data_IF_566239371761
#
_entry.id   IF_566239371761
#
_cell.length_a   1.000
_cell.length_b   1.000
_cell.length_c   1.000
_cell.angle_alpha   90.00
_cell.angle_beta   90.00
_cell.angle_gamma   90.00
#
_symmetry.space_group_name_H-M   'P 1'
#
loop_
_entity.id
_entity.type
_entity.pdbx_description
1 polymer ?
#
# COMPACT_ATOMS: atom_id res chain seq x y z
N UNK A 1 -23.12 10.47 13.37
CA UNK A 1 -21.86 9.53 14.09
C UNK A 1 -20.80 10.38 14.39
N UNK A 2 -20.26 9.85 15.56
CA UNK A 2 -18.88 10.35 15.63
C UNK A 2 -17.74 10.88 14.95
N UNK A 3 -17.47 12.30 14.64
CA UNK A 3 -16.79 12.74 14.27
C UNK A 3 -15.19 12.27 14.88
N UNK A 4 -13.90 12.02 13.77
CA UNK A 4 -12.37 11.99 14.39
C UNK A 4 -12.03 13.01 15.28
N UNK A 5 -11.63 12.32 16.15
CA UNK A 5 -10.83 12.73 16.93
C UNK A 5 -9.52 13.89 16.80
N UNK A 6 -9.66 15.04 16.50
CA UNK A 6 -8.66 16.03 15.70
C UNK A 6 -7.87 16.58 17.51
N UNK A 7 -7.26 16.98 17.26
CA UNK A 7 -6.78 18.58 17.76
C UNK A 7 -6.82 19.98 17.22
N UNK A 8 -8.20 20.10 16.84
CA UNK A 8 -8.76 21.67 16.11
C UNK A 8 -8.00 22.18 16.81
N UNK A 9 -7.94 22.98 17.83
CA UNK A 9 -7.32 24.18 18.07
C UNK A 9 -5.96 23.98 17.49
N UNK A 10 -4.93 23.01 17.66
CA UNK A 10 -3.84 23.08 16.99
C UNK A 10 -4.28 22.99 15.92
N UNK A 11 -4.60 22.67 14.85
CA UNK A 11 -4.43 22.23 13.33
C UNK A 11 -5.10 23.80 13.02
N UNK A 12 -5.42 24.41 13.38
CA UNK A 12 -6.15 25.82 12.81
C UNK A 12 -4.87 26.75 12.87
N UNK A 13 -3.58 26.46 13.33
CA UNK A 13 -2.70 27.39 13.20
C UNK A 13 -1.42 26.63 12.42
N UNK A 14 -2.28 25.59 11.52
CA UNK A 14 -1.32 25.31 10.79
C UNK A 14 -1.56 25.75 9.49
N UNK A 15 -0.86 25.66 8.67
CA UNK A 15 -1.63 26.27 7.05
C UNK A 15 -1.82 25.01 5.84
N UNK A 16 -3.06 25.08 5.73
CA UNK A 16 -3.67 24.25 4.81
C UNK A 16 -3.13 24.16 3.07
N UNK A 17 -3.29 23.16 2.30
CA UNK A 17 -3.49 21.64 3.30
C UNK A 17 -2.41 20.85 3.32
N UNK A 18 -2.71 20.25 4.29
CA UNK A 18 -1.64 19.44 4.87
C UNK A 18 -2.35 17.94 5.58
N UNK A 19 -1.06 16.82 5.40
CA UNK A 19 -1.38 15.61 5.86
C UNK A 19 -1.46 15.80 7.83
N UNK A 20 -2.44 15.03 8.37
CA UNK A 20 -2.44 14.83 9.66
C UNK A 20 -2.27 13.40 9.98
N UNK A 21 -1.14 12.80 10.62
CA UNK A 21 -1.00 11.44 10.73
C UNK A 21 -1.20 10.72 12.31
N UNK A 22 -2.44 10.57 12.42
CA UNK A 22 -2.23 9.83 14.32
C UNK A 22 -1.73 8.71 14.34
N UNK A 23 -0.46 9.13 15.10
CA UNK A 23 0.80 8.23 15.38
C UNK A 23 0.41 7.24 16.69
N UNK A 24 -0.62 7.19 17.32
CA UNK A 24 -0.94 6.12 18.20
C UNK A 24 -1.62 5.41 17.55
N UNK A 25 -2.83 5.83 16.42
CA UNK A 25 -3.39 4.52 15.76
C UNK A 25 -2.56 4.17 14.72
N UNK A 26 -1.69 4.60 14.52
CA UNK A 26 -0.25 3.78 13.80
C UNK A 26 0.46 2.58 14.45
N UNK A 27 0.75 3.32 15.52
CA UNK A 27 1.14 2.11 16.50
C UNK A 27 0.23 1.06 16.52
N UNK A 28 -0.87 1.62 17.67
CA UNK A 28 -2.06 0.29 17.09
C UNK A 28 -2.31 -0.78 16.56
N UNK A 29 -1.94 -0.33 14.99
CA UNK A 29 -2.45 -0.77 14.04
C UNK A 29 -1.17 -1.45 13.77
N UNK A 30 0.38 -1.44 14.26
CA UNK A 30 1.48 -2.48 14.12
C UNK A 30 1.44 -3.57 15.16
N UNK A 31 0.90 -3.17 15.96
CA UNK A 31 0.58 -3.92 17.33
C UNK A 31 0.22 -4.73 17.10
N UNK A 32 -1.24 -4.52 16.70
CA UNK A 32 -2.34 -5.44 16.32
C UNK A 32 -1.65 -6.58 14.68
N UNK A 33 -1.24 -6.02 13.99
CA UNK A 33 -0.06 -6.38 12.95
C UNK A 33 0.80 -7.98 13.72
N UNK A 34 1.46 -7.31 14.84
CA UNK A 34 2.22 -8.23 15.08
C UNK A 34 1.13 -9.11 16.04
N UNK A 35 0.86 -8.94 17.00
CA UNK A 35 -0.26 -9.93 18.21
C UNK A 35 -0.60 -10.67 17.14
N UNK A 36 -1.61 -10.40 15.92
CA UNK A 36 -1.79 -11.75 14.92
C UNK A 36 -0.86 -12.62 14.41
N UNK A 37 0.31 -11.66 13.31
CA UNK A 37 1.18 -12.83 12.70
C UNK A 37 2.02 -13.56 13.59
N UNK A 38 2.55 -13.22 14.51
CA UNK A 38 3.05 -13.87 15.50
C UNK A 38 2.65 -15.13 16.34
N UNK A 39 1.04 -15.15 15.93
CA UNK A 39 0.12 -16.50 16.31
C UNK A 39 0.58 -17.52 15.77
N UNK A 40 1.62 -17.35 14.72
CA UNK A 40 1.85 -18.08 13.12
C UNK A 40 2.93 -18.11 12.90
N UNK A 41 3.97 -19.52 13.45
CA UNK A 41 5.64 -19.80 12.86
C UNK A 41 5.80 -19.01 11.57
N UNK A 42 6.66 -18.74 11.39
CA UNK A 42 6.95 -18.55 9.98
C UNK A 42 6.16 -17.18 9.23
N UNK A 43 5.65 -16.38 9.96
CA UNK A 43 4.82 -15.09 8.82
C UNK A 43 5.75 -14.18 9.67
N UNK A 44 6.22 -13.80 8.45
CA UNK A 44 6.76 -12.42 8.14
C UNK A 44 6.06 -11.36 7.47
N UNK A 45 5.96 -9.77 7.72
CA UNK A 45 5.05 -9.13 7.21
C UNK A 45 6.28 -7.54 7.01
N UNK A 46 5.94 -7.27 5.49
CA UNK A 46 6.57 -6.40 5.61
C UNK A 46 5.83 -5.13 4.50
N UNK A 47 6.00 -3.90 5.14
CA UNK A 47 5.12 -2.59 4.62
C UNK A 47 5.76 -2.36 3.15
N UNK A 48 4.56 -2.22 2.24
CA UNK A 48 4.72 -1.79 0.94
C UNK A 48 4.91 -0.29 0.85
N UNK A 49 6.27 0.62 0.65
CA UNK A 49 6.18 1.44 0.70
C UNK A 49 5.28 2.76 -0.12
N UNK A 50 5.50 2.39 -1.51
CA UNK A 50 4.23 2.98 -1.97
C UNK A 50 3.31 3.11 -1.66
N UNK A 51 2.48 2.90 -0.51
CA UNK A 51 1.62 3.37 0.00
C UNK A 51 1.68 4.64 1.23
N UNK A 52 3.36 5.14 1.27
CA UNK A 52 3.43 5.81 2.34
C UNK A 52 4.90 6.03 2.45
N UNK A 53 5.87 7.01 2.05
CA UNK A 53 7.29 7.11 2.33
C UNK A 53 7.32 8.14 3.07
N UNK A 54 6.47 8.62 3.97
CA UNK A 54 7.17 9.63 4.72
C UNK A 54 8.37 9.38 6.30
N UNK A 55 8.90 10.06 5.90
CA UNK A 55 10.07 9.46 6.77
C UNK A 55 9.96 8.91 8.17
N UNK A 56 8.84 9.75 8.98
CA UNK A 56 8.45 9.70 10.54
C UNK A 56 7.71 8.41 10.01
N UNK A 57 6.91 8.27 9.03
CA UNK A 57 5.73 6.98 9.21
C UNK A 57 6.68 5.46 9.25
N UNK A 58 7.94 5.40 8.16
CA UNK A 58 8.80 4.57 7.95
C UNK A 58 9.34 4.37 9.25
N UNK A 59 9.85 5.23 10.01
CA UNK A 59 10.58 5.09 11.39
C UNK A 59 9.37 3.96 12.26
N UNK A 60 8.21 4.84 12.26
CA UNK A 60 7.93 4.13 13.49
C UNK A 60 7.14 2.63 13.04
N UNK A 61 6.68 1.98 11.54
CA UNK A 61 6.84 1.33 10.90
C UNK A 61 8.22 -0.14 10.98
N UNK A 62 9.13 0.57 11.25
CA UNK A 62 10.76 -0.22 11.07
C UNK A 62 10.89 -0.69 12.82
N UNK A 63 10.64 0.40 13.61
CA UNK A 63 10.70 0.00 14.98
C UNK A 63 9.51 -0.54 15.47
N UNK A 64 8.31 -0.93 15.09
CA UNK A 64 7.54 -2.15 15.55
C UNK A 64 8.25 -3.78 14.31
N UNK A 65 9.27 -3.78 13.54
CA UNK A 65 9.91 -4.60 13.31
C UNK A 65 9.36 -5.63 11.85
N UNK A 66 8.66 -4.60 11.31
CA UNK A 66 7.79 -4.51 9.96
C UNK A 66 9.41 -4.71 9.28
N UNK A 67 9.16 -5.87 7.82
CA UNK A 67 10.23 -5.65 6.68
C UNK A 67 9.23 -4.19 5.78
N UNK A 68 10.09 -4.18 4.58
CA UNK A 68 9.73 -2.94 3.70
C UNK A 68 9.51 -4.35 2.51
N UNK A 69 8.54 -3.49 1.85
CA UNK A 69 8.34 -3.70 0.39
C UNK A 69 8.68 -3.01 -0.90
N UNK A 70 9.57 -2.94 -1.27
CA UNK A 70 10.10 -1.74 -2.22
C UNK A 70 9.41 -2.01 -3.89
N UNK A 71 9.12 -0.91 -4.74
CA UNK A 71 8.82 -1.17 -6.33
C UNK A 71 9.62 -0.41 -6.67
N UNK A 72 10.76 0.68 -6.19
CA UNK A 72 11.76 1.23 -6.71
C UNK A 72 12.94 1.33 -5.86
N UNK A 73 13.89 2.21 -6.92
CA UNK A 73 15.58 1.79 -6.01
C UNK A 73 15.30 3.24 -4.80
N UNK A 74 14.43 4.38 -5.84
CA UNK A 74 14.04 5.66 -4.16
C UNK A 74 13.10 4.74 -3.27
N UNK A 75 12.49 3.65 -3.40
CA UNK A 75 12.28 3.30 -1.91
C UNK A 75 12.54 2.33 -1.56
N UNK A 76 13.92 1.95 -1.83
CA UNK A 76 14.72 0.97 -1.76
C UNK A 76 15.78 2.30 -0.61
N UNK A 77 15.95 3.09 -0.94
CA UNK A 77 17.21 4.13 -0.29
C UNK A 77 16.28 4.66 1.20
N UNK A 78 15.22 4.88 0.78
CA UNK A 78 14.35 5.47 1.65
C UNK A 78 14.26 4.22 2.98
N UNK A 79 13.85 3.20 2.68
CA UNK A 79 13.64 1.81 3.61
C UNK A 79 15.04 1.44 4.17
N UNK A 80 16.33 1.73 3.47
CA UNK A 80 17.80 1.97 4.07
C UNK A 80 17.88 3.18 4.93
N UNK A 81 17.81 4.35 4.55
CA UNK A 81 17.63 5.62 5.34
C UNK A 81 16.76 5.85 6.50
N UNK A 82 15.95 4.95 6.66
CA UNK A 82 15.09 4.60 7.55
C UNK A 82 15.12 3.33 8.81
N UNK A 83 16.30 2.89 8.31
CA UNK A 83 16.66 2.12 9.28
C UNK A 83 16.05 0.25 9.08
N UNK A 84 15.44 0.17 8.06
CA UNK A 84 14.75 -1.28 7.98
C UNK A 84 16.18 -2.10 8.17
N UNK A 85 16.29 -3.40 7.70
CA UNK A 85 17.05 -3.85 7.82
C UNK A 85 17.36 -4.70 6.21
N UNK A 86 18.29 -4.67 5.60
CA UNK A 86 18.18 -5.24 3.91
C UNK A 86 17.89 -6.82 4.20
N UNK A 87 18.16 -7.55 5.39
CA UNK A 87 17.74 -8.85 5.50
C UNK A 87 15.99 -8.70 5.32
N UNK A 88 15.30 -7.82 5.52
CA UNK A 88 13.89 -7.85 5.11
C UNK A 88 13.16 -6.41 4.34
N UNK A 89 13.93 -6.30 3.44
CA UNK A 89 13.61 -5.72 2.38
C UNK A 89 13.48 -6.70 0.84
N UNK A 90 12.55 -6.77 0.45
CA UNK A 90 11.91 -6.99 -1.06
C UNK A 90 11.61 -6.14 -1.86
N UNK A 91 12.52 -5.83 -3.09
CA UNK A 91 11.87 -5.48 -4.57
C UNK A 91 11.17 -6.41 -6.19
N UNK A 92 10.00 -5.49 -6.20
CA UNK A 92 8.94 -6.14 -6.67
C UNK A 92 9.13 -5.04 -7.89
N UNK A 93 8.22 -5.17 -8.98
CA UNK A 93 7.96 -4.58 -9.88
C UNK A 93 8.69 -4.78 -11.69
N UNK A 94 7.70 -4.57 -12.84
CA UNK A 94 8.18 -4.72 -14.27
C UNK A 94 8.99 -3.80 -14.77
N UNK A 95 9.80 -3.25 -13.88
CA UNK A 95 10.48 -2.41 -14.90
C UNK A 95 11.97 -1.31 -13.85
N UNK A 96 12.45 -2.76 -13.65
CA UNK A 96 13.80 -2.68 -12.26
C UNK A 96 15.04 -2.25 -13.33
N UNK A 97 15.51 -0.85 -13.60
CA UNK A 97 16.60 -0.78 -14.04
C UNK A 97 18.34 -0.94 -13.56
N UNK A 98 19.01 -0.62 -14.36
CA UNK A 98 20.43 -1.25 -13.79
C UNK A 98 20.69 -0.87 -12.31
N UNK A 99 20.67 0.21 -12.62
CA UNK A 99 20.93 1.07 -11.33
C UNK A 99 20.03 0.60 -10.24
N UNK A 100 18.87 0.38 -10.45
CA UNK A 100 18.47 0.39 -8.97
C UNK A 100 18.57 -1.43 -8.70
N UNK A 101 18.53 -2.49 -9.28
CA UNK A 101 18.99 -3.64 -9.32
C UNK A 101 20.29 -3.65 -8.30
N UNK A 102 21.02 -2.80 -9.15
CA UNK A 102 22.68 -2.53 -8.25
C UNK A 102 22.72 -2.39 -7.14
N UNK A 103 21.46 -1.07 -6.81
CA UNK A 103 21.54 -0.65 -5.85
C UNK A 103 21.29 -1.77 -4.33
N UNK A 104 20.02 -2.81 -5.06
CA UNK A 104 19.45 -3.70 -4.05
C UNK A 104 20.96 -4.77 -3.95
N UNK A 105 21.46 -5.20 -4.48
CA UNK A 105 22.50 -5.61 -4.77
C UNK A 105 23.33 -5.44 -3.97
N UNK A 106 24.14 -4.33 -3.77
CA UNK A 106 24.82 -3.58 -3.18
C UNK A 106 24.59 -3.46 -1.36
N UNK A 107 23.45 -3.65 -1.16
CA UNK A 107 22.90 -3.50 -0.08
C UNK A 107 22.55 -4.68 0.50
N UNK A 108 22.53 -5.89 -0.04
CA UNK A 108 22.42 -7.29 0.32
C UNK A 108 20.80 -7.24 0.63
N UNK A 109 20.22 -6.91 -0.34
CA UNK A 109 18.12 -7.61 0.24
C UNK A 109 17.75 -8.38 -0.06
N UNK A 110 16.94 -8.79 0.75
CA UNK A 110 17.08 -10.15 1.16
C UNK A 110 16.04 -10.83 -0.27
N UNK A 111 15.32 -10.37 -0.90
CA UNK A 111 15.06 -10.67 -2.63
C UNK A 111 14.34 -9.97 -3.56
N UNK A 112 15.01 -10.03 -4.59
CA UNK A 112 14.46 -9.66 -5.83
C UNK A 112 12.97 -10.80 -6.46
N UNK A 113 11.99 -10.13 -6.26
CA UNK A 113 10.96 -10.72 -7.29
C UNK A 113 10.64 -10.15 -8.86
N UNK A 114 11.07 -11.06 -9.10
CA UNK A 114 11.46 -11.22 -10.34
C UNK A 114 9.68 -11.83 -11.36
N UNK A 115 9.94 -10.55 -12.62
CA UNK A 115 8.33 -10.67 -13.45
C UNK A 115 8.91 -11.04 -14.60
N UNK A 116 10.02 -11.48 -15.26
CA UNK A 116 10.35 -12.02 -16.47
C UNK A 116 11.78 -12.45 -17.05
N UNK A 117 11.71 -13.00 -17.61
CA UNK A 117 13.29 -14.19 -18.01
C UNK A 117 14.14 -13.03 -18.38
N UNK A 118 14.42 -12.11 -19.20
CA UNK A 118 15.10 -10.95 -19.31
C UNK A 118 15.11 -10.10 -18.18
N UNK A 119 14.49 -9.99 -17.38
CA UNK A 119 14.76 -9.08 -16.32
C UNK A 119 15.67 -10.39 -15.35
N UNK A 120 15.91 -11.55 -15.31
CA UNK A 120 16.22 -12.81 -14.36
C UNK A 120 17.59 -12.76 -15.41
N UNK A 121 18.25 -12.45 -16.23
CA UNK A 121 19.13 -12.30 -16.93
C UNK A 121 20.23 -11.00 -16.61
N UNK A 122 19.47 -10.18 -16.87
CA UNK A 122 20.25 -8.77 -16.41
C UNK A 122 20.90 -9.05 -14.56
N UNK A 123 20.12 -8.97 -13.88
CA UNK A 123 19.92 -9.70 -12.19
C UNK A 123 21.40 -10.56 -12.44
N UNK A 124 21.59 -11.98 -12.87
CA UNK A 124 22.25 -12.31 -13.01
C UNK A 124 23.44 -11.55 -13.25
N UNK A 125 23.68 -10.73 -14.59
CA UNK A 125 24.79 -10.24 -15.31
C UNK A 125 24.86 -9.51 -14.12
N UNK A 126 24.40 -8.59 -13.50
CA UNK A 126 24.63 -7.53 -12.53
C UNK A 126 25.18 -8.17 -10.89
N UNK A 127 24.57 -9.07 -11.12
CA UNK A 127 25.37 -9.80 -9.63
C UNK A 127 26.53 -10.56 -10.22
N UNK A 128 27.26 -11.22 -10.96
CA UNK A 128 27.99 -11.59 -11.66
C UNK A 128 29.43 -10.24 -11.14
N UNK A 129 28.99 -9.15 -11.91
CA UNK A 129 29.80 -8.41 -12.46
C UNK A 129 30.10 -7.23 -10.76
N UNK A 130 29.51 -7.80 -9.61
CA UNK A 130 29.62 -8.19 -8.13
C UNK A 130 29.88 -8.94 -7.38
N UNK A 131 30.69 -9.84 -8.18
CA UNK A 131 31.16 -11.42 -7.13
C UNK A 131 30.01 -11.79 -6.48
N UNK A 132 28.62 -11.87 -6.51
CA UNK A 132 27.29 -11.97 -5.96
C UNK A 132 26.42 -12.90 -6.75
N UNK A 133 25.56 -13.05 -5.08
CA UNK A 133 24.71 -14.12 -5.63
C UNK A 133 23.30 -13.19 -5.50
N UNK A 134 22.19 -12.97 -6.39
CA UNK A 134 21.38 -12.55 -5.89
C UNK A 134 19.92 -13.24 -5.76
N UNK A 135 19.41 -13.32 -4.26
CA UNK A 135 18.12 -14.31 -4.51
C UNK A 135 17.13 -14.02 -5.09
N UNK A 136 16.23 -14.23 -5.35
CA UNK A 136 15.14 -14.14 -6.43
C UNK A 136 14.17 -14.81 -6.26
N UNK A 137 12.94 -14.52 -6.30
CA UNK A 137 11.61 -15.55 -5.93
C UNK A 137 10.95 -15.19 -7.61
N UNK A 138 10.05 -16.26 -7.91
CA UNK A 138 9.01 -15.31 -8.98
C UNK A 138 8.07 -15.21 -8.82
N UNK A 139 7.60 -13.77 -9.17
CA UNK A 139 5.92 -13.38 -9.14
C UNK A 139 5.23 -14.07 -10.31
N UNK A 140 4.00 -14.81 -9.81
CA UNK A 140 3.22 -15.34 -10.79
C UNK A 140 1.94 -15.10 -11.07
N UNK A 141 1.60 -15.05 -11.88
CA UNK A 141 -0.02 -14.60 -11.70
C UNK A 141 -1.07 -15.98 -11.69
N UNK A 142 -1.68 -15.94 -10.43
CA UNK A 142 -2.58 -17.28 -9.90
C UNK A 142 -3.89 -17.23 -10.45
N UNK A 143 -4.28 -16.07 -11.89
CA UNK A 143 -5.51 -16.51 -12.65
C UNK A 143 -6.54 -16.19 -11.09
N UNK A 144 -6.72 -15.54 -10.40
CA UNK A 144 -7.49 -15.28 -9.49
C UNK A 144 -7.95 -14.04 -9.75
N UNK A 145 -9.42 -14.04 -9.52
CA UNK A 145 -9.93 -12.59 -10.16
C UNK A 145 -10.42 -12.46 -8.05
N UNK A 146 -9.68 -10.94 -8.32
CA UNK A 146 -9.86 -10.44 -6.88
C UNK A 146 -11.33 -9.64 -7.30
N UNK A 147 -12.58 -9.14 -5.97
CA UNK A 147 -13.61 -8.72 -6.62
C UNK A 147 -13.47 -7.03 -6.05
N UNK A 148 -12.12 -6.47 -6.58
CA UNK A 148 -12.30 -5.10 -6.71
C UNK A 148 -12.14 -4.14 -8.22
N UNK A 149 -11.86 -2.84 -8.26
CA UNK A 149 -11.93 -2.20 -8.97
C UNK A 149 -11.19 -2.56 -10.50
N UNK A 150 -11.49 -2.20 -11.54
CA UNK A 150 -10.91 -3.19 -12.62
C UNK A 150 -8.76 -2.52 -12.89
N UNK A 151 -9.16 -1.34 -11.80
CA UNK A 151 -7.80 -0.61 -12.02
C UNK A 151 -6.34 -1.25 -11.32
N UNK A 152 -6.85 -2.30 -10.14
CA UNK A 152 -6.16 -2.57 -9.08
C UNK A 152 -6.12 -3.62 -9.29
N UNK A 153 -6.72 -4.32 -10.04
CA UNK A 153 -6.58 -6.00 -10.27
C UNK A 153 -5.47 -6.16 -11.05
N UNK A 154 -5.07 -7.16 -9.97
CA UNK A 154 -3.43 -7.56 -10.82
C UNK A 154 -3.45 -9.13 -10.58
N UNK A 155 -4.35 -10.10 -10.89
CA UNK A 155 -4.53 -11.29 -10.40
C UNK A 155 -4.14 -12.38 -11.70
N UNK A 156 -4.84 -11.18 -13.00
CA UNK A 156 -5.55 -11.78 -14.66
C UNK A 156 -4.45 -12.21 -15.57
N UNK A 157 -4.66 -13.39 -15.90
CA UNK A 157 -3.65 -13.80 -16.80
C UNK A 157 -3.39 -12.99 -18.25
N UNK A 158 -3.61 -11.93 -18.19
CA UNK A 158 -2.99 -11.07 -19.61
C UNK A 158 -3.02 -9.82 -18.62
N UNK A 159 -1.70 -9.45 -17.82
CA UNK A 159 -1.22 -8.25 -16.97
C UNK A 159 -0.18 -7.54 -17.64
N UNK A 160 0.27 -6.56 -17.44
CA UNK A 160 1.97 -6.38 -17.49
C UNK A 160 2.80 -7.03 -16.39
N UNK A 161 2.08 -7.84 -15.50
CA UNK A 161 2.57 -7.98 -14.01
C UNK A 161 2.72 -9.46 -14.26
N UNK A 162 4.00 -10.10 -13.27
CA UNK A 162 4.06 -11.57 -13.27
C UNK A 162 4.04 -12.65 -14.81
N UNK A 163 4.76 -13.78 -14.27
CA UNK A 163 4.84 -14.36 -15.07
C UNK A 163 3.83 -15.46 -14.92
N UNK A 164 3.08 -16.33 -16.44
CA UNK A 164 1.97 -16.82 -16.29
C UNK A 164 2.04 -17.96 -15.53
N UNK A 165 1.52 -19.26 -14.79
CA UNK A 165 1.95 -20.17 -13.85
C UNK A 165 2.22 -21.45 -15.26
N UNK A 166 1.70 -21.18 -16.60
CA UNK A 166 2.40 -22.76 -17.14
C UNK A 166 3.65 -22.48 -17.07
N UNK A 167 3.98 -21.30 -16.98
CA UNK A 167 5.38 -21.53 -17.45
C UNK A 167 6.84 -21.40 -15.83
N UNK A 168 6.14 -21.74 -15.18
CA UNK A 168 6.78 -21.33 -14.09
C UNK A 168 7.78 -22.42 -13.69
N UNK A 169 7.57 -23.93 -14.41
CA UNK A 169 8.81 -24.58 -14.72
C UNK A 169 10.07 -24.56 -15.19
N UNK A 170 9.70 -24.16 -16.62
CA UNK A 170 10.44 -22.99 -17.51
C UNK A 170 11.39 -22.04 -17.13
N UNK A 171 11.13 -20.96 -16.00
CA UNK A 171 11.51 -19.84 -15.51
C UNK A 171 12.34 -20.71 -14.42
N UNK A 172 11.84 -21.56 -13.81
CA UNK A 172 13.16 -22.06 -12.54
C UNK A 172 13.99 -22.76 -13.30
N UNK A 173 13.78 -23.86 -14.46
CA UNK A 173 14.59 -23.93 -15.23
C UNK A 173 15.64 -23.22 -15.68
N UNK A 174 15.06 -22.18 -16.16
CA UNK A 174 16.34 -21.14 -16.87
C UNK A 174 17.00 -20.66 -15.28
N UNK A 175 16.52 -20.43 -14.42
CA UNK A 175 17.18 -20.16 -13.14
C UNK A 175 18.46 -20.63 -12.71
N UNK A 176 18.18 -22.07 -12.72
CA UNK A 176 18.76 -22.89 -12.78
C UNK A 176 20.43 -23.01 -13.30
N UNK A 177 19.99 -22.75 -14.68
CA UNK A 177 21.47 -22.36 -15.37
C UNK A 177 22.68 -21.54 -14.99
N UNK A 178 21.63 -20.34 -14.09
CA UNK A 178 22.63 -19.04 -13.72
C UNK A 178 23.07 -18.81 -12.80
N UNK A 179 24.71 -18.83 -12.60
CA UNK A 179 25.33 -19.30 -11.69
C UNK A 179 25.56 -18.21 -10.88
N UNK A 180 24.84 -16.73 -10.81
CA UNK A 180 24.75 -15.84 -9.99
C UNK A 180 23.29 -15.15 -9.39
N UNK A 181 22.64 -16.51 -9.42
CA UNK A 181 21.07 -16.16 -8.93
C UNK A 181 20.80 -17.32 -8.20
N UNK A 182 19.74 -17.05 -7.48
CA UNK A 182 19.59 -18.19 -6.43
C UNK A 182 18.06 -18.36 -5.93
N UNK A 183 16.93 -19.22 -7.00
CA UNK A 183 15.91 -19.21 -6.96
C UNK A 183 15.48 -19.64 -5.38
N UNK A 184 14.52 -18.76 -4.72
CA UNK A 184 14.15 -19.02 -3.39
C UNK A 184 12.67 -18.82 -2.80
N UNK A 185 11.99 -18.51 -4.01
CA UNK A 185 10.63 -18.51 -3.69
C UNK A 185 10.08 -17.92 -4.77
N UNK A 186 8.45 -18.41 -4.47
CA UNK A 186 7.27 -17.67 -5.38
C UNK A 186 6.72 -16.81 -4.78
N UNK A 187 6.01 -15.42 -5.45
CA UNK A 187 5.46 -14.57 -5.44
C UNK A 187 4.09 -14.08 -6.04
N UNK A 188 3.30 -13.58 -5.34
CA UNK A 188 2.00 -13.15 -5.84
C UNK A 188 1.39 -12.16 -5.67
N UNK A 189 0.09 -11.64 -5.89
CA UNK A 189 -0.27 -10.27 -5.68
C UNK A 189 -1.69 -10.50 -6.67
N UNK A 190 -2.79 -10.28 -5.70
CA UNK A 190 -4.01 -10.30 -6.33
C UNK A 190 -4.90 -8.89 -6.69
N UNK A 191 -4.24 -8.32 -5.76
CA UNK A 191 -4.90 -6.71 -6.22
C UNK A 191 -5.01 -6.27 -4.96
N UNK A 192 -5.83 -4.76 -4.49
CA UNK A 192 -5.83 -3.81 -3.69
C UNK A 192 -7.02 -3.90 -3.28
N UNK A 193 -7.48 -3.14 -1.85
CA UNK A 193 -8.76 -3.19 -0.95
C UNK A 193 -9.42 -4.15 -1.38
N UNK A 194 -9.16 -5.57 -0.74
CA UNK A 194 -9.93 -6.79 -0.74
C UNK A 194 -10.34 -6.75 0.46
N UNK A 195 -12.23 -7.10 0.84
CA UNK A 195 -12.48 -6.87 2.37
C UNK A 195 -13.18 -8.24 2.32
N UNK A 196 -13.65 -9.06 0.97
CA UNK A 196 -13.83 -10.60 1.42
C UNK A 196 -12.78 -11.55 1.49
N UNK A 197 -12.48 -12.08 2.31
CA UNK A 197 -11.59 -13.37 2.46
C UNK A 197 -11.65 -14.05 1.67
N UNK A 198 -12.91 -14.47 1.14
CA UNK A 198 -13.08 -15.94 0.25
C UNK A 198 -11.66 -15.20 -1.01
N UNK A 199 -11.49 -14.05 -1.66
CA UNK A 199 -10.59 -14.11 -2.94
C UNK A 199 -8.92 -14.73 -1.91
N UNK A 200 -8.76 -14.46 -0.63
CA UNK A 200 -7.85 -14.97 -0.19
C UNK A 200 -7.35 -16.65 0.07
N UNK A 201 -8.72 -16.96 0.42
CA UNK A 201 -8.96 -18.46 0.43
C UNK A 201 -8.49 -19.19 -0.96
N UNK A 202 -9.04 -18.37 -2.35
CA UNK A 202 -8.83 -18.79 -3.69
C UNK A 202 -7.20 -18.85 -3.56
N UNK A 203 -6.90 -17.34 -3.27
CA UNK A 203 -5.62 -17.41 -3.98
C UNK A 203 -4.56 -18.77 -3.12
N UNK A 204 -4.49 -19.49 -1.08
CA UNK A 204 -4.31 -20.18 -1.35
C UNK A 204 -4.58 -21.43 -1.65
N UNK A 205 -5.68 -22.10 -2.21
CA UNK A 205 -5.56 -23.08 -3.19
C UNK A 205 -4.79 -23.16 -4.07
N UNK A 206 -4.96 -21.93 -4.84
CA UNK A 206 -4.18 -21.66 -5.86
C UNK A 206 -2.55 -22.09 -6.01
N UNK A 207 -1.94 -20.93 -5.04
CA UNK A 207 -0.65 -21.90 -4.36
C UNK A 207 -0.46 -22.98 -4.36
N UNK A 208 -1.54 -23.90 -3.36
CA UNK A 208 -1.41 -25.17 -2.77
C UNK A 208 -0.84 -26.35 -4.06
N UNK A 209 -1.95 -25.64 -5.27
CA UNK A 209 -1.60 -26.57 -6.23
C UNK A 209 -0.10 -26.40 -6.94
N UNK A 210 -0.03 -25.15 -7.46
CA UNK A 210 1.57 -24.74 -7.38
C UNK A 210 2.50 -25.51 -6.47
N UNK A 211 2.35 -25.31 -5.38
CA UNK A 211 3.44 -26.12 -4.53
C UNK A 211 3.39 -27.84 -4.30
N UNK A 212 2.13 -28.51 -4.58
CA UNK A 212 2.19 -29.92 -5.42
C UNK A 212 2.64 -29.97 -6.28
N UNK A 213 2.95 -29.00 -7.49
CA UNK A 213 3.43 -29.25 -9.05
C UNK A 213 4.89 -29.33 -8.36
N UNK A 214 5.95 -28.31 -7.62
CA UNK A 214 7.23 -28.10 -7.48
C UNK A 214 7.14 -29.67 -6.84
N UNK A 215 6.37 -29.88 -5.87
CA UNK A 215 6.90 -31.34 -5.23
C UNK A 215 6.87 -32.41 -5.93
N UNK A 216 5.87 -32.62 -6.87
CA UNK A 216 6.08 -33.73 -7.91
C UNK A 216 7.45 -33.46 -8.50
N UNK A 217 8.02 -31.90 -8.83
CA UNK A 217 9.14 -31.93 -9.57
C UNK A 217 11.04 -32.11 -8.68
N UNK A 218 10.74 -32.26 -7.13
CA UNK A 218 11.65 -32.38 -5.98
C UNK A 218 12.24 -30.68 -6.03
N UNK A 219 11.16 -29.80 -6.12
CA UNK A 219 11.69 -28.32 -6.02
C UNK A 219 11.25 -28.07 -4.79
N UNK A 220 12.04 -27.82 -4.22
CA UNK A 220 11.79 -26.86 -3.02
C UNK A 220 12.09 -25.48 -2.73
N UNK A 221 11.16 -24.15 -2.52
CA UNK A 221 11.08 -23.16 -2.03
C UNK A 221 11.52 -22.88 -0.66
N UNK A 222 11.94 -21.78 -0.24
CA UNK A 222 12.27 -21.14 1.03
C UNK A 222 11.29 -21.09 1.20
N UNK A 223 10.46 -19.75 0.62
CA UNK A 223 9.46 -18.58 1.24
C UNK A 223 8.52 -18.80 0.26
N UNK A 224 6.85 -18.61 0.52
CA UNK A 224 5.98 -18.32 -0.02
C UNK A 224 5.73 -16.62 0.24
N UNK A 225 5.70 -15.54 -1.48
CA UNK A 225 5.12 -14.31 -0.66
C UNK A 225 3.97 -13.87 -1.66
N UNK A 226 2.68 -13.82 -0.52
CA UNK A 226 1.28 -13.67 -1.13
C UNK A 226 0.66 -12.51 -1.33
N UNK A 227 1.85 -11.08 -1.22
CA UNK A 227 1.49 -10.19 -1.46
C UNK A 227 0.71 -9.49 -0.38
N UNK A 228 -0.33 -8.53 -0.81
CA UNK A 228 -0.98 -7.37 0.17
C UNK A 228 -2.11 -7.40 -0.23
N UNK A 229 -3.15 -7.07 0.21
CA UNK A 229 -4.55 -6.48 -0.78
C UNK A 229 -5.64 -6.22 0.59
N UNK A 230 -5.19 -6.39 1.94
CA UNK A 230 -6.25 -6.09 2.41
C UNK A 230 -6.77 -5.02 2.30
N UNK A 231 -7.66 -4.58 2.67
CA UNK A 231 -8.82 -3.38 2.48
C UNK A 231 -8.70 -2.76 3.92
N UNK A 232 -9.65 -1.74 3.80
CA UNK A 232 -9.91 -1.11 4.77
C UNK A 232 -11.33 -0.45 4.46
N UNK A 233 -12.32 -0.32 5.51
CA UNK A 233 -13.91 0.50 5.97
C UNK A 233 -13.27 2.28 5.24
N UNK A 234 -13.21 2.19 4.11
CA UNK A 234 -13.50 3.75 4.13
C UNK A 234 -14.70 5.18 4.49
N UNK A 235 -15.90 4.49 4.45
CA UNK A 235 -17.27 4.81 4.72
C UNK A 235 -17.22 4.85 6.41
N UNK A 236 -17.10 4.44 7.30
CA UNK A 236 -17.10 4.34 8.79
C UNK A 236 -15.67 4.28 9.15
N UNK A 237 -14.69 4.73 9.06
CA UNK A 237 -13.13 4.99 9.89
C UNK A 237 -13.12 5.21 11.39
N UNK A 238 -14.06 5.89 12.14
CA UNK A 238 -14.11 6.04 13.27
C UNK A 238 -14.71 4.43 14.20
N UNK A 239 -15.30 3.95 13.41
CA UNK A 239 -15.84 2.52 13.75
C UNK A 239 -15.11 0.98 13.37
N UNK A 240 -14.49 1.28 12.55
CA UNK A 240 -13.02 0.16 11.93
C UNK A 240 -11.91 0.83 11.69
N UNK A 241 -11.16 1.49 12.69
CA UNK A 241 -10.55 2.22 12.41
C UNK A 241 -9.00 1.24 12.07
N UNK A 242 -9.03 -0.24 12.64
CA UNK A 242 -7.60 -1.34 13.07
C UNK A 242 -8.64 -2.52 11.75
N UNK A 243 -8.16 -2.46 10.53
CA UNK A 243 -8.55 -3.92 9.95
C UNK A 243 -8.64 -4.89 10.71
N UNK A 244 -9.48 -5.93 10.23
CA UNK A 244 -9.51 -7.63 11.05
C UNK A 244 -7.99 -8.14 10.69
N UNK A 245 -7.20 -7.62 10.98
CA UNK A 245 -5.85 -8.91 11.15
C UNK A 245 -5.94 -10.15 11.18
N UNK A 246 -6.77 -10.72 12.24
CA UNK A 246 -7.10 -11.72 12.53
C UNK A 246 -7.64 -12.58 11.64
N UNK A 247 -9.14 -12.11 11.21
CA UNK A 247 -9.19 -12.94 9.55
C UNK A 247 -8.71 -13.17 8.88
N UNK A 248 -7.51 -12.11 8.24
CA UNK A 248 -6.89 -12.19 7.46
C UNK A 248 -5.59 -13.29 7.46
N UNK A 249 -4.67 -13.38 8.86
CA UNK A 249 -3.81 -13.99 8.87
C UNK A 249 -4.24 -15.35 9.17
N UNK A 250 -5.13 -15.82 9.74
CA UNK A 250 -5.96 -16.81 10.48
C UNK A 250 -6.49 -17.57 8.99
N UNK A 251 -7.29 -16.90 8.22
CA UNK A 251 -7.64 -17.32 6.61
C UNK A 251 -6.12 -18.08 5.98
N UNK A 252 -5.08 -17.80 5.88
CA UNK A 252 -3.93 -18.16 5.50
C UNK A 252 -3.00 -19.48 5.98
N UNK A 253 -3.59 -18.99 7.60
CA UNK A 253 -3.00 -20.39 8.33
C UNK A 253 -3.90 -21.68 8.14
N UNK A 254 -5.02 -21.23 8.06
CA UNK A 254 -6.30 -22.53 7.71
C UNK A 254 -5.87 -23.06 6.49
N UNK A 255 -5.96 -22.75 5.28
CA UNK A 255 -6.05 -22.39 3.58
C UNK A 255 -4.63 -23.02 3.34
N UNK A 256 -3.92 -22.24 3.47
CA UNK A 256 -1.84 -22.34 2.67
C UNK A 256 -1.27 -23.37 3.52
N UNK A 257 -0.98 -24.41 2.79
CA UNK A 257 -0.29 -25.55 3.31
C UNK A 257 1.59 -25.58 2.91
N UNK A 258 1.79 -24.79 4.11
CA UNK A 258 3.68 -24.70 3.85
C UNK A 258 3.96 -25.98 4.22
N UNK A 259 5.50 -25.36 3.71
CA UNK A 259 6.10 -26.78 3.14
C UNK A 259 7.11 -26.93 5.30
N UNK A 260 7.50 -28.01 5.22
CA UNK A 260 8.87 -27.94 6.56
C UNK A 260 9.67 -26.79 6.28
N UNK A 261 9.92 -25.98 7.08
CA UNK A 261 10.64 -25.15 7.48
C UNK A 261 10.54 -23.62 5.92
N UNK A 262 9.30 -23.59 5.11
CA UNK A 262 8.95 -22.02 4.61
C UNK A 262 8.49 -21.29 5.77
N UNK A 263 8.91 -20.34 5.22
CA UNK A 263 7.80 -18.71 5.50
C UNK A 263 7.21 -18.29 4.77
N UNK A 264 6.36 -17.88 5.19
CA UNK A 264 5.31 -16.84 4.54
C UNK A 264 4.98 -15.34 4.58
N UNK A 265 4.97 -14.85 3.41
CA UNK A 265 5.79 -13.42 3.74
C UNK A 265 4.36 -12.51 2.83
N UNK A 266 4.08 -11.79 3.99
CA UNK A 266 3.28 -10.47 3.45
C UNK A 266 3.09 -9.15 2.81
N UNK A 267 3.14 -8.72 2.22
CA UNK A 267 3.01 -7.13 1.96
C UNK A 267 2.21 -6.06 2.22
N UNK A 268 1.84 -5.38 3.52
CA UNK A 268 0.50 -4.93 4.03
C UNK A 268 0.96 -3.22 3.32
N UNK A 269 0.11 -2.85 2.74
CA UNK A 269 0.52 -1.15 2.63
C UNK A 269 -0.69 -0.22 3.02
N UNK A 270 -2.02 -0.36 2.40
CA UNK A 270 -3.08 0.27 2.36
C UNK A 270 -3.55 -0.07 4.32
N UNK A 271 -3.79 -1.63 4.16
CA UNK A 271 -4.07 -1.77 5.83
C UNK A 271 -3.40 -0.93 7.19
N UNK A 272 -1.95 -0.65 6.70
CA UNK A 272 -1.14 -0.71 7.77
C UNK A 272 -1.58 0.77 8.11
N UNK A 273 -1.63 2.16 6.73
CA UNK A 273 -1.27 3.46 6.97
C UNK A 273 -2.89 4.29 6.39
N UNK A 274 -3.41 3.63 5.99
CA UNK A 274 -4.65 4.60 5.06
C UNK A 274 -5.26 5.05 6.52
N UNK A 275 -5.76 4.47 7.54
CA UNK A 275 -6.57 5.14 8.41
C UNK A 275 -5.80 6.18 9.46
N UNK A 276 -4.75 5.73 9.67
CA UNK A 276 -3.98 6.85 10.66
C UNK A 276 -4.06 7.93 9.79
N UNK A 277 -3.94 8.51 8.57
CA UNK A 277 -3.67 9.63 7.62
C UNK A 277 -5.20 10.27 7.36
N UNK A 278 -5.16 11.59 7.61
CA UNK A 278 -5.99 12.23 6.63
C UNK A 278 -5.68 14.00 6.27
N UNK A 279 -6.37 14.26 5.21
CA UNK A 279 -5.94 15.45 4.27
C UNK A 279 -7.14 16.46 5.04
N UNK A 280 -6.26 17.34 6.06
CA UNK A 280 -6.68 18.66 6.72
C UNK A 280 -6.89 19.97 5.17
N UNK A 281 -7.85 20.12 5.26
CA UNK A 281 -8.06 21.51 3.99
C UNK A 281 -9.24 22.37 4.93
N UNK A 282 -8.56 23.13 3.75
CA UNK A 282 -9.49 24.97 5.14
C UNK A 282 -10.78 25.27 3.86
N UNK A 283 -12.19 25.29 4.27
CA UNK A 283 -13.28 25.82 3.17
C UNK A 283 -13.10 27.41 3.20
N UNK A 284 -12.85 27.79 1.76
CA UNK A 284 -12.75 29.04 1.37
C UNK A 284 -13.66 29.78 1.11
N UNK A 285 -14.88 29.31 0.56
CA UNK A 285 -15.85 29.85 0.03
C UNK A 285 -17.05 28.81 -0.04
N UNK A 286 -18.33 29.02 0.25
CA UNK A 286 -19.10 28.63 0.10
C UNK A 286 -20.00 29.65 -1.13
N UNK A 287 -20.09 28.80 -2.63
CA UNK A 287 -20.87 28.81 -3.55
C UNK A 287 -21.81 28.05 -3.88
N UNK A 288 -23.09 28.86 -3.61
CA UNK A 288 -24.82 28.72 -3.99
C UNK A 288 -24.78 28.97 -5.43
N UNK A 289 -25.06 27.47 -6.14
CA UNK A 289 -25.66 27.50 -7.38
C UNK A 289 -27.43 27.29 -7.42
N UNK A 290 -27.83 27.28 -8.56
CA UNK A 290 -29.25 27.53 -8.86
C UNK A 290 -29.97 25.83 -8.70
N UNK A 291 -29.01 24.90 -8.43
CA UNK A 291 -29.70 23.83 -7.83
C UNK A 291 -28.63 23.10 -6.69
N UNK A 292 -27.52 23.57 -6.69
CA UNK A 292 -26.89 23.16 -5.83
C UNK A 292 -25.93 23.83 -5.00
N UNK A 293 -25.13 23.42 -3.93
CA UNK A 293 -23.92 24.14 -2.89
C UNK A 293 -22.58 23.68 -3.76
N UNK A 294 -21.79 24.23 -3.37
CA UNK A 294 -20.40 23.94 -3.28
C UNK A 294 -19.71 24.72 -1.83
N UNK A 295 -19.09 23.44 -1.49
CA UNK A 295 -17.85 23.50 -0.45
C UNK A 295 -16.34 24.14 -1.39
N UNK A 296 -16.01 24.74 -1.44
CA UNK A 296 -14.50 24.99 -2.23
C UNK A 296 -13.85 25.13 -1.15
N UNK A 297 -13.03 24.29 -1.25
CA UNK A 297 -11.61 24.36 -0.46
C UNK A 297 -10.64 24.71 -0.40
N UNK A 298 -9.11 24.55 -0.69
CA UNK A 298 -7.59 24.87 -0.50
C UNK A 298 -6.71 23.75 -1.32
N UNK A 299 -7.20 22.37 -0.81
CA UNK A 299 -6.79 21.06 -0.98
C UNK A 299 -7.22 20.86 -2.27
N UNK A 300 -6.60 20.26 -3.70
CA UNK A 300 -7.31 19.85 -4.51
C UNK A 300 -6.75 18.46 -4.84
N UNK A 301 -6.96 17.71 -6.22
CA UNK A 301 -6.67 16.58 -6.94
C UNK A 301 -5.00 16.80 -6.65
N UNK A 302 -4.46 17.43 -6.71
CA UNK A 302 -2.78 17.59 -6.24
C UNK A 302 -2.36 17.46 -5.00
N UNK A 303 -3.24 17.24 -3.95
CA UNK A 303 -3.02 16.73 -2.95
C UNK A 303 -3.42 15.59 -2.26
N UNK A 304 -4.61 15.39 -3.02
CA UNK A 304 -5.25 13.66 -3.27
C UNK A 304 -6.16 13.32 -4.40
N UNK A 305 -5.54 12.65 -5.24
CA UNK A 305 -5.58 12.37 -6.72
C UNK A 305 -6.42 11.15 -6.61
N UNK A 306 -6.62 10.44 -5.43
CA UNK A 306 -7.48 9.04 -5.81
C UNK A 306 -9.03 9.79 -6.51
N UNK A 307 -9.56 10.49 -5.56
CA UNK A 307 -11.00 10.48 -5.92
C UNK A 307 -11.50 10.78 -7.41
N UNK A 308 -10.15 11.65 -7.93
CA UNK A 308 -10.45 11.84 -9.79
C UNK A 308 -9.83 10.67 -10.36
N UNK A 309 -8.71 10.33 -10.52
CA UNK A 309 -8.04 8.85 -10.28
C UNK A 309 -8.93 7.47 -10.39
N UNK A 310 -9.38 7.59 -9.13
CA UNK A 310 -10.16 6.04 -8.91
C UNK A 310 -11.29 5.99 -9.03
N UNK A 311 -11.91 7.41 -8.70
CA UNK A 311 -13.16 7.42 -8.49
C UNK A 311 -13.36 7.23 -6.91
N UNK A 312 -12.25 7.10 -5.46
CA UNK A 312 -12.34 6.69 -4.60
C UNK A 312 -12.93 7.59 -3.62
N UNK A 313 -13.56 6.26 -2.69
CA UNK A 313 -14.63 7.39 -1.86
C UNK A 313 -13.81 7.88 -0.47
N UNK A 314 -13.43 8.92 0.05
CA UNK A 314 -12.93 9.65 1.17
C UNK A 314 -14.44 9.72 1.90
N UNK A 315 -14.11 9.40 3.13
CA UNK A 315 -15.41 10.39 4.15
C UNK A 315 -14.25 11.24 4.57
N UNK A 316 -15.82 13.04 4.44
CA UNK A 316 -15.59 14.14 5.11
C UNK A 316 -16.02 14.38 5.70
N UNK A 317 -14.96 15.71 6.80
CA UNK A 317 -16.29 15.68 8.20
C UNK A 317 -15.71 17.29 8.21
N UNK A 318 -16.68 18.00 8.49
CA UNK A 318 -16.26 19.50 9.06
C UNK A 318 -15.42 19.40 10.19
N UNK A 319 -14.52 19.77 10.87
CA UNK A 319 -14.36 19.45 12.08
C UNK A 319 -14.13 20.09 13.12
N UNK A 320 -15.00 21.83 12.52
CA UNK A 320 -14.69 22.67 13.22
C UNK A 320 -16.39 23.64 13.41
N UNK A 321 -16.91 22.85 12.90
CA UNK A 321 -18.90 23.17 12.74
C UNK A 321 -19.79 21.84 13.76
N UNK A 322 -20.71 22.35 14.52
CA UNK A 322 -21.64 21.79 15.08
C UNK A 322 -22.75 21.94 14.37
N UNK A 323 -23.02 22.79 13.47
CA UNK A 323 -24.47 23.21 12.99
C UNK A 323 -24.87 21.94 12.37
N UNK A 324 -26.41 22.14 11.80
CA UNK A 324 -27.03 20.71 11.31
C UNK A 324 -26.29 21.17 9.93
N UNK A 325 -26.54 19.85 9.32
CA UNK A 325 -25.81 19.14 8.14
C UNK A 325 -26.94 20.19 7.02
N UNK A 326 -26.36 20.36 5.68
CA UNK A 326 -26.13 20.50 4.65
C UNK A 326 -25.61 19.47 3.42
N UNK A 327 -26.04 19.82 2.38
CA UNK A 327 -25.53 19.02 1.28
C UNK A 327 -24.71 19.97 0.35
N UNK A 328 -23.25 19.24 0.16
CA UNK A 328 -22.34 19.99 -0.38
C UNK A 328 -21.68 19.32 -1.74
N UNK A 329 -21.36 19.76 -2.95
CA UNK A 329 -20.12 19.30 -3.84
C UNK A 329 -18.90 19.65 -3.02
N UNK A 330 -18.00 18.99 -2.52
CA UNK A 330 -16.87 19.48 -2.32
C UNK A 330 -15.89 19.60 -3.34
N UNK A 331 -15.00 21.15 -3.53
CA UNK A 331 -14.46 21.07 -4.83
C UNK A 331 -13.35 21.78 -4.49
N UNK A 332 -12.01 21.41 -5.10
CA UNK A 332 -10.53 22.30 -5.12
C UNK A 332 -10.40 23.69 -6.02
N UNK A 333 -9.68 23.86 -5.91
CA UNK A 333 -9.23 25.01 -6.44
C UNK A 333 -8.55 24.52 -8.33
N UNK A 334 -8.47 23.61 -8.16
CA UNK A 334 -7.95 22.96 -9.24
C UNK A 334 -8.21 23.13 -10.75
N UNK A 335 -7.52 24.07 -11.83
CA UNK A 335 -8.48 24.68 -12.89
C UNK A 335 -9.16 23.41 -14.12
N UNK A 336 -9.75 22.21 -13.34
CA UNK A 336 -10.32 21.13 -14.07
C UNK A 336 -11.48 20.96 -13.12
N UNK A 337 -12.68 20.15 -14.44
CA UNK A 337 -13.76 20.31 -13.50
C UNK A 337 -13.66 19.03 -12.92
N UNK A 338 -12.52 17.91 -13.59
CA UNK A 338 -12.36 16.44 -12.51
C UNK A 338 -11.93 16.63 -10.74
N UNK A 339 -11.39 17.90 -10.42
CA UNK A 339 -11.15 18.38 -9.01
C UNK A 339 -12.25 18.65 -8.03
N UNK A 340 -12.46 17.24 -7.96
CA UNK A 340 -13.99 16.69 -6.85
C UNK A 340 -13.54 15.94 -5.64
N UNK A 341 -14.01 16.53 -5.06
CA UNK A 341 -13.99 15.24 -3.46
C UNK A 341 -14.92 14.26 -3.45
N UNK A 342 -16.00 15.15 -3.64
CA UNK A 342 -17.78 14.34 -2.77
C UNK A 342 -18.66 15.03 -3.59
N UNK A 343 -19.40 14.81 -3.90
CA UNK A 343 -20.65 15.40 -4.64
C UNK A 343 -22.16 15.09 -3.83
N UNK A 344 -22.55 15.42 -3.49
CA UNK A 344 -24.22 15.95 -2.85
C UNK A 344 -23.86 14.74 -1.34
N UNK A 345 -23.12 15.73 -0.47
CA UNK A 345 -22.45 14.57 0.87
C UNK A 345 -23.01 15.58 1.88
N UNK A 346 -23.62 14.83 2.37
CA UNK A 346 -23.99 15.74 4.22
C UNK A 346 -22.85 16.03 4.99
N UNK A 347 -22.69 17.79 5.17
CA UNK A 347 -21.81 18.02 6.16
C UNK A 347 -22.31 19.10 7.07
N UNK A 348 -21.96 19.19 8.19
CA UNK A 348 -21.85 19.99 9.18
C UNK A 348 -21.90 21.41 8.78
N UNK A 349 -22.96 22.43 8.59
CA UNK A 349 -23.08 23.60 7.63
C UNK A 349 -21.60 24.11 7.55
N UNK A 350 -21.16 24.77 6.68
CA UNK A 350 -19.61 25.21 6.24
C UNK A 350 -19.58 26.49 6.00
N UNK A 351 -18.50 27.35 6.93
CA UNK A 351 -18.01 28.21 6.81
C UNK A 351 -16.76 28.66 6.31
N UNK A 352 -16.39 29.77 5.39
CA UNK A 352 -15.44 30.45 5.01
C UNK A 352 -14.65 30.33 6.39
N UNK A 353 -13.58 29.08 6.21
CA UNK A 353 -12.41 29.12 7.25
C UNK A 353 -12.35 27.78 8.12
N UNK A 354 -13.64 27.11 8.00
CA UNK A 354 -14.10 26.16 8.61
C UNK A 354 -12.73 24.64 8.10
N UNK A 355 -12.10 23.82 8.66
CA UNK A 355 -11.26 22.90 8.56
C UNK A 355 -12.31 21.87 8.33
N UNK A 356 -12.22 20.91 7.13
CA UNK A 356 -12.39 19.79 6.68
C UNK A 356 -11.27 18.99 6.56
N UNK A 357 -11.67 17.74 7.46
CA UNK A 357 -10.96 16.39 7.35
C UNK A 357 -11.38 15.43 6.43
N UNK A 358 -10.54 15.00 5.13
CA UNK A 358 -10.91 13.81 4.17
C UNK A 358 -9.72 12.55 5.02
N UNK A 359 -11.22 11.71 5.59
CA UNK A 359 -10.29 10.98 6.30
C UNK A 359 -9.61 9.29 5.31
N UNK A 360 -9.30 8.64 6.29
CA UNK A 360 -7.95 7.45 5.39
C UNK A 360 -7.16 7.69 4.33
N UNK A 361 -6.74 8.60 4.61
CA UNK A 361 -5.68 9.71 3.58
C UNK A 361 -4.47 8.97 3.24
N UNK A 362 -4.05 8.27 4.51
CA UNK A 362 -2.35 7.76 4.77
C UNK A 362 -1.93 6.96 4.19
N UNK A 363 -2.43 6.86 3.44
CA UNK A 363 -2.07 5.23 2.16
C UNK A 363 -2.37 6.15 0.37
N UNK A 364 -1.74 6.01 -0.36
CA UNK A 364 -1.52 6.72 -1.44
C UNK A 364 -1.96 8.03 -1.44
N UNK A 365 -2.03 8.97 -0.84
CA UNK A 365 -1.81 10.14 -0.64
C UNK A 365 -1.16 10.89 -0.82
N UNK A 366 -0.17 11.73 0.53
CA UNK A 366 0.74 12.32 0.26
C UNK A 366 2.16 12.38 -0.89
N UNK A 367 1.92 10.92 -0.65
CA UNK A 367 3.04 10.31 -1.71
C UNK A 367 2.39 10.13 -2.96
N UNK A 368 1.47 10.35 -3.63
CA UNK A 368 0.97 10.64 -5.07
C UNK A 368 0.56 11.86 -5.34
N UNK A 369 1.23 13.06 -4.34
CA UNK A 369 0.81 14.59 -4.57
C UNK A 369 1.84 14.46 -6.03
N UNK A 370 0.99 16.08 -6.42
CA UNK A 370 1.82 16.80 -7.54
C UNK A 370 1.83 18.48 -7.56
N UNK A 371 2.79 18.90 -8.35
CA UNK A 371 2.92 20.23 -8.57
C UNK A 371 2.56 20.80 -9.65
N UNK A 372 1.27 20.34 -9.69
CA UNK A 372 0.03 21.03 -11.06
C UNK A 372 -0.52 22.43 -10.62
N UNK A 373 -0.64 22.89 -11.31
CA UNK A 373 -0.71 24.64 -11.16
C UNK A 373 0.29 25.35 -10.71
N UNK A 374 1.68 24.75 -10.20
CA UNK A 374 2.64 25.05 -9.64
C UNK A 374 2.24 25.33 -8.14
N UNK A 375 1.40 24.57 -7.44
CA UNK A 375 1.08 24.33 -6.07
C UNK A 375 2.15 23.89 -5.82
N UNK A 376 2.03 23.94 -4.28
CA UNK A 376 3.14 23.00 -3.38
C UNK A 376 2.79 22.04 -3.01
N UNK A 377 3.71 20.80 -2.67
CA UNK A 377 3.12 19.67 -2.19
C UNK A 377 2.72 19.99 -1.05
N UNK A 378 1.73 19.26 -0.24
CA UNK A 378 1.41 19.38 1.14
C UNK A 378 2.19 18.69 2.32
N UNK A 379 2.81 19.03 3.17
CA UNK A 379 2.77 18.83 4.25
C UNK A 379 2.62 17.85 5.20
N UNK A 380 3.25 16.68 5.95
CA UNK A 380 3.14 15.75 6.21
C UNK A 380 3.18 15.91 8.31
N UNK A 381 2.20 15.85 9.23
CA UNK A 381 2.48 16.06 10.37
C UNK A 381 1.92 14.47 10.76
N UNK A 382 2.85 14.85 12.51
CA UNK A 382 2.40 13.50 12.88
C UNK A 382 1.62 14.45 14.36
N UNK A 383 1.04 13.59 14.83
CA UNK A 383 -0.13 13.92 16.04
C UNK A 383 0.87 14.28 17.42
N UNK A 384 2.17 13.56 18.05
CA UNK A 384 2.60 13.79 18.46
C UNK A 384 4.19 14.90 18.11
N UNK A 385 3.67 15.35 17.21
CA UNK A 385 5.06 16.27 16.84
C UNK A 385 3.80 18.09 16.96
N UNK A 386 2.93 17.67 17.44
CA UNK A 386 2.24 19.08 17.19
C UNK A 386 1.57 19.79 18.20
#
# INVERSE_FOLDING_TARGET
>A
MAKGQFPVEKLQQIETPFYYYDAELLRETLRSINAEAQKHEGFVVHFAVKANANPRVLRIIREAGLGADCVSGGEIEASVKAGFPSTKIVYAGVGKADWEINLGLDNDIFCFNVESIPELEVINELAAARGKTARVAFRLNPNVGAHTHANITTGLAENKFGIAMRDMLSVIGEAEKLSNVKFVGLHFHIGSQILDMGDFEALCNRVNELQDELDRHRIRVEHINVGGGLGVDYAHPNRVPIPDFKAYFDTYARHLRLRPGQTLHFELGRAVVAQCGSLITRTLYIKKGSVKQFCIVDAGFTDLIRPALYQAYHKIENITSDEPTEAYDVVGPICESTDVFAKQIDLNRCHRGDLLAIRSAGAYGEIMASQYNCRQLPHGYMSDEI
#
